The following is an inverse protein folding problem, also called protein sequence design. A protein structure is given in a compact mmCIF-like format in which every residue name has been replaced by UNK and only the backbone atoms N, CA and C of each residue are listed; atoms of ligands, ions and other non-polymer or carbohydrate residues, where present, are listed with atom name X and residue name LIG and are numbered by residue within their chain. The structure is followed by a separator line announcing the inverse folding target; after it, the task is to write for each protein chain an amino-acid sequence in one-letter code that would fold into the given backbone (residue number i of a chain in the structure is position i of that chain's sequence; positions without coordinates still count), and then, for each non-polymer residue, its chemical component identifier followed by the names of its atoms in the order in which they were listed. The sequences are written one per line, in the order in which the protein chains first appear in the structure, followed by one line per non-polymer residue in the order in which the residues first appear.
data_IF_493141192421
#
_entry.id   IF_493141192421
#
_cell.length_a   1.000
_cell.length_b   1.000
_cell.length_c   1.000
_cell.angle_alpha   90.00
_cell.angle_beta   90.00
_cell.angle_gamma   90.00
#
_symmetry.space_group_name_H-M   'P 1'
#
loop_
_entity.id
_entity.type
_entity.pdbx_description
1 polymer ?
#
# COMPACT_ATOMS: atom_id res chain seq x y z
N UNK A 1 17.21 37.29 72.15
CA UNK A 1 17.32 38.44 71.33
C UNK A 1 16.61 39.31 71.42
N UNK A 2 16.39 40.08 73.01
CA UNK A 2 17.86 40.99 72.82
C UNK A 2 18.28 42.00 72.48
N UNK A 3 17.61 43.48 72.77
CA UNK A 3 18.18 43.85 74.22
C UNK A 3 17.16 45.32 74.35
N UNK A 4 16.83 45.56 75.77
CA UNK A 4 17.80 45.81 76.76
C UNK A 4 18.54 47.10 76.91
N UNK A 5 18.05 48.32 76.90
CA UNK A 5 18.63 49.34 77.82
C UNK A 5 18.24 50.24 78.67
N UNK A 6 18.09 50.61 79.56
CA UNK A 6 17.85 51.65 80.67
C UNK A 6 19.04 52.41 81.13
N UNK A 7 18.61 53.66 82.36
CA UNK A 7 18.44 54.89 82.11
C UNK A 7 20.21 55.28 83.36
N UNK A 8 20.10 56.44 83.56
CA UNK A 8 20.91 57.15 84.72
C UNK A 8 20.83 58.82 84.32
N UNK A 9 20.01 59.69 85.30
CA UNK A 9 20.51 60.00 86.65
C UNK A 9 21.29 60.46 87.05
N UNK A 10 21.26 61.98 87.18
CA UNK A 10 21.72 62.93 88.77
C UNK A 10 21.76 64.58 88.40
N UNK A 11 21.06 65.02 88.72
CA UNK A 11 21.00 65.72 90.45
C UNK A 11 21.35 67.28 89.97
N UNK A 12 20.95 68.22 90.50
CA UNK A 12 20.81 69.39 91.41
C UNK A 12 22.00 70.64 90.79
N UNK A 13 21.62 72.18 90.48
CA UNK A 13 22.36 72.80 91.38
C UNK A 13 21.33 74.16 91.49
N UNK A 14 21.14 75.28 92.64
CA UNK A 14 20.14 75.84 92.74
C UNK A 14 20.29 77.82 92.51
N UNK A 15 19.89 78.64 92.93
CA UNK A 15 20.14 80.03 92.85
C UNK A 15 19.49 80.73 91.55
N UNK A 16 18.12 81.72 91.64
CA UNK A 16 17.39 82.63 92.24
C UNK A 16 17.89 83.58 90.82
N UNK A 17 16.76 84.87 90.93
CA UNK A 17 16.25 85.81 89.96
C UNK A 17 14.88 85.59 89.42
N UNK A 18 13.85 85.68 89.45
CA UNK A 18 13.18 86.87 89.92
C UNK A 18 12.78 87.57 89.02
N UNK A 19 11.42 87.80 88.72
CA UNK A 19 11.08 89.32 88.60
C UNK A 19 10.95 89.52 86.77
N UNK A 20 10.56 89.04 86.06
CA UNK A 20 10.25 89.02 84.13
C UNK A 20 9.48 88.56 83.25
N UNK A 21 8.85 87.52 83.84
CA UNK A 21 8.49 86.84 82.54
C UNK A 21 6.37 86.33 82.54
N UNK A 22 5.82 87.50 82.87
CA UNK A 22 4.77 87.67 82.53
C UNK A 22 4.36 88.07 81.35
N UNK A 23 5.48 88.95 80.44
CA UNK A 23 4.67 88.62 78.57
C UNK A 23 5.66 88.45 77.58
N UNK A 24 6.61 86.67 78.64
CA UNK A 24 7.22 85.87 77.76
C UNK A 24 6.24 85.36 77.35
N UNK A 25 5.73 84.26 78.89
CA UNK A 25 4.58 83.24 78.80
C UNK A 25 3.32 83.71 77.69
N UNK A 26 3.07 84.75 77.38
CA UNK A 26 2.15 85.03 76.60
C UNK A 26 2.69 85.32 75.32
N UNK A 27 3.84 85.00 74.98
CA UNK A 27 4.92 85.15 74.07
C UNK A 27 5.23 83.96 73.36
N UNK A 28 5.80 82.91 74.52
CA UNK A 28 5.67 81.66 74.64
C UNK A 28 4.19 80.72 74.15
N UNK A 29 3.05 81.23 75.09
CA UNK A 29 1.94 79.95 74.69
C UNK A 29 1.58 80.86 73.34
N UNK A 30 1.93 81.84 72.62
CA UNK A 30 1.56 82.16 71.25
C UNK A 30 2.46 81.44 69.74
N UNK A 31 3.26 81.27 70.12
CA UNK A 31 4.71 80.77 69.82
C UNK A 31 4.17 79.08 70.01
N UNK A 32 3.92 78.90 70.67
CA UNK A 32 3.59 77.12 71.44
C UNK A 32 2.04 76.55 70.23
N UNK A 33 1.34 77.83 70.42
CA UNK A 33 -0.09 77.82 69.42
C UNK A 33 0.17 78.07 68.16
N UNK A 34 0.94 78.99 67.63
CA UNK A 34 1.70 78.69 66.01
C UNK A 34 1.77 77.76 65.98
N UNK A 35 3.23 76.87 66.47
CA UNK A 35 3.94 75.60 66.23
C UNK A 35 3.33 74.61 66.68
N UNK A 36 2.00 74.45 66.95
CA UNK A 36 1.12 73.78 67.07
C UNK A 36 -0.15 73.63 65.91
N UNK A 37 -0.46 75.05 65.64
CA UNK A 37 -0.98 75.34 63.74
C UNK A 37 -0.45 74.96 62.72
N UNK A 38 0.93 75.31 63.06
CA UNK A 38 1.60 74.81 61.98
C UNK A 38 1.72 72.89 61.79
N UNK A 39 2.47 72.52 62.92
CA UNK A 39 1.84 71.17 62.97
C UNK A 39 1.13 70.64 62.09
N UNK A 40 -0.27 70.76 62.67
CA UNK A 40 -1.36 70.39 62.21
C UNK A 40 -1.43 70.41 60.95
N UNK A 41 -1.39 72.00 60.81
CA UNK A 41 -1.19 72.20 59.12
C UNK A 41 0.42 71.27 58.17
N UNK A 42 0.88 71.09 58.29
CA UNK A 42 2.01 70.30 57.83
C UNK A 42 1.76 69.06 57.66
N UNK A 43 0.91 68.38 59.07
CA UNK A 43 0.31 66.94 59.10
C UNK A 43 -0.46 66.66 58.20
N UNK A 44 -1.24 67.97 58.48
CA UNK A 44 -2.75 67.87 57.38
C UNK A 44 -2.11 67.93 55.36
N UNK A 45 -1.12 68.87 55.76
CA UNK A 45 -0.30 68.69 54.30
C UNK A 45 0.60 67.34 54.12
N UNK A 46 0.77 66.31 54.72
CA UNK A 46 1.61 65.31 54.54
C UNK A 46 0.40 64.49 53.76
N UNK A 47 -0.72 64.04 55.05
CA UNK A 47 -1.80 63.58 54.96
C UNK A 47 -2.40 63.61 53.62
N UNK A 48 -2.39 64.74 53.08
CA UNK A 48 -2.75 65.28 51.80
C UNK A 48 -2.21 64.75 50.38
N UNK A 49 -0.82 64.76 50.98
CA UNK A 49 0.16 64.34 50.31
C UNK A 49 0.00 62.89 49.94
N UNK A 50 0.24 62.11 50.79
CA UNK A 50 0.22 60.59 51.06
C UNK A 50 -1.13 60.03 50.40
N UNK A 51 -1.81 60.44 50.62
CA UNK A 51 -3.60 60.23 50.31
C UNK A 51 -3.13 60.91 48.37
N UNK A 52 -2.64 61.43 47.69
CA UNK A 52 -2.51 61.92 46.56
C UNK A 52 -1.63 60.85 46.08
N UNK A 53 -0.58 60.32 46.35
CA UNK A 53 0.68 59.51 46.48
C UNK A 53 -0.67 57.62 46.40
N UNK A 54 -1.00 57.83 47.11
CA UNK A 54 -1.80 56.53 47.06
C UNK A 54 -2.92 56.39 45.85
N UNK A 55 -3.49 57.50 46.05
CA UNK A 55 -4.63 57.95 44.61
C UNK A 55 -3.73 57.76 43.42
N UNK A 56 -2.38 58.00 43.27
CA UNK A 56 -1.50 57.62 42.15
C UNK A 56 -0.90 56.33 41.99
N UNK A 57 -1.15 55.81 43.07
CA UNK A 57 -0.44 54.23 43.16
C UNK A 57 -1.52 53.49 43.01
N UNK A 58 -3.36 53.94 42.93
CA UNK A 58 -4.24 53.11 43.10
C UNK A 58 -4.40 53.23 41.05
N UNK A 59 -4.19 54.33 41.02
CA UNK A 59 -4.16 54.88 39.44
C UNK A 59 -3.52 54.30 38.23
N UNK A 60 -2.29 54.10 38.93
CA UNK A 60 -1.34 53.35 38.36
C UNK A 60 -1.85 51.89 38.17
N UNK A 61 -1.66 51.31 39.12
CA UNK A 61 -2.82 49.74 39.12
C UNK A 61 -3.48 49.68 38.48
N UNK A 62 -4.36 50.28 38.69
CA UNK A 62 -5.66 50.40 37.10
C UNK A 62 -5.20 50.64 36.11
N UNK A 63 -4.17 51.34 35.38
CA UNK A 63 -4.05 51.41 34.58
C UNK A 63 -3.46 49.93 34.37
N UNK A 64 -2.42 49.44 34.70
CA UNK A 64 -1.77 48.02 34.52
C UNK A 64 -3.17 47.05 34.40
N UNK A 65 -3.15 46.67 35.52
CA UNK A 65 -4.60 45.51 34.88
C UNK A 65 -5.39 46.07 34.17
N UNK A 66 -5.61 47.00 33.89
CA UNK A 66 -6.67 47.00 32.43
C UNK A 66 -5.52 47.19 31.00
N UNK A 67 -4.44 47.45 31.11
CA UNK A 67 -3.91 46.64 29.83
C UNK A 67 -3.06 45.41 30.04
N UNK A 68 -3.14 44.79 30.70
CA UNK A 68 -2.63 43.13 31.00
C UNK A 68 -4.70 42.56 30.36
N UNK A 69 -5.56 42.82 31.07
CA UNK A 69 -6.77 42.20 30.24
C UNK A 69 -7.03 42.66 28.95
N UNK A 70 -6.66 44.16 28.59
CA UNK A 70 -6.56 43.84 27.14
C UNK A 70 -5.46 43.29 26.20
N UNK A 71 -4.12 43.11 26.93
CA UNK A 71 -3.24 42.03 26.17
C UNK A 71 -3.90 40.81 26.01
N UNK A 72 -4.24 40.34 27.26
CA UNK A 72 -4.96 38.86 26.91
C UNK A 72 -6.30 38.49 26.41
N UNK A 73 -7.37 39.69 26.24
CA UNK A 73 -8.48 39.59 25.26
C UNK A 73 -8.16 39.84 23.84
N UNK A 74 -6.75 40.24 23.18
CA UNK A 74 -5.88 40.35 21.83
C UNK A 74 -5.47 39.29 21.73
N UNK A 75 -4.88 38.61 22.86
CA UNK A 75 -4.11 37.24 22.28
C UNK A 75 -5.34 35.94 22.40
N UNK A 76 -6.25 36.17 22.96
CA UNK A 76 -7.45 35.24 22.80
C UNK A 76 -8.02 35.26 21.79
N UNK A 77 -8.29 36.52 21.26
CA UNK A 77 -8.59 36.75 19.64
C UNK A 77 -8.11 36.19 18.77
N UNK A 78 -6.41 36.25 18.96
CA UNK A 78 -5.77 36.37 17.98
C UNK A 78 -5.56 34.54 17.88
N UNK A 79 -5.64 33.81 18.86
CA UNK A 79 -5.41 32.47 19.27
C UNK A 79 -6.65 32.05 18.35
N UNK A 80 -8.57 32.07 18.91
CA UNK A 80 -9.32 32.08 18.27
C UNK A 80 -9.27 32.66 16.63
N UNK A 81 -8.38 33.77 16.02
CA UNK A 81 -9.01 33.81 14.19
C UNK A 81 -7.68 32.28 14.18
N UNK A 82 -6.84 31.96 14.45
CA UNK A 82 -6.05 31.02 14.38
C UNK A 82 -6.66 29.67 13.93
N UNK A 83 -7.39 29.07 15.37
CA UNK A 83 -8.01 27.99 15.52
C UNK A 83 -9.30 28.48 14.39
N UNK A 84 -10.14 29.63 14.11
CA UNK A 84 -10.78 29.63 12.54
C UNK A 84 -10.20 29.44 11.85
N UNK A 85 -8.62 29.90 10.98
CA UNK A 85 -8.56 29.55 10.05
C UNK A 85 -7.58 28.03 9.48
N UNK A 86 -7.16 27.65 10.87
CA UNK A 86 -7.27 26.40 10.95
C UNK A 86 -7.88 25.32 10.71
N UNK A 87 -9.28 25.83 11.16
CA UNK A 87 -10.53 25.07 10.98
C UNK A 87 -10.59 24.80 9.09
N UNK A 88 -11.01 26.14 9.06
CA UNK A 88 -11.18 26.82 7.71
C UNK A 88 -10.32 25.66 6.29
N UNK A 89 -9.10 25.59 6.91
CA UNK A 89 -8.14 25.17 5.78
C UNK A 89 -8.03 23.55 5.97
N UNK A 90 -8.91 23.25 7.32
CA UNK A 90 -9.08 21.45 7.28
C UNK A 90 -10.27 21.32 6.30
N UNK A 91 -11.43 21.91 6.58
CA UNK A 91 -12.79 21.80 6.35
C UNK A 91 -12.17 21.84 4.44
N UNK A 92 -11.79 22.80 3.68
CA UNK A 92 -11.10 23.35 2.74
C UNK A 92 -10.64 22.27 1.97
N UNK A 93 -9.58 21.31 2.74
CA UNK A 93 -8.89 20.05 2.39
C UNK A 93 -10.47 18.77 2.07
N UNK A 94 -10.73 19.02 3.67
CA UNK A 94 -11.85 17.58 3.23
C UNK A 94 -12.82 17.55 2.15
N UNK A 95 -13.15 18.77 1.73
CA UNK A 95 -13.75 19.50 0.94
C UNK A 95 -13.34 18.52 -1.07
N UNK A 96 -12.00 18.78 -0.91
CA UNK A 96 -11.29 18.13 -2.05
C UNK A 96 -10.83 16.74 -1.86
N UNK A 97 -10.30 16.38 -0.99
CA UNK A 97 -9.92 15.26 -0.68
C UNK A 97 -10.53 13.64 -0.35
N UNK A 98 -11.65 14.16 0.72
CA UNK A 98 -12.46 13.31 0.63
C UNK A 98 -12.96 12.86 -0.82
N UNK A 99 -13.69 13.43 -1.84
CA UNK A 99 -14.25 12.64 -2.96
C UNK A 99 -13.23 11.90 -3.86
N UNK A 100 -12.22 12.43 -3.78
CA UNK A 100 -10.97 11.18 -4.13
C UNK A 100 -10.73 10.60 -3.53
N UNK A 101 -10.98 10.35 -2.52
CA UNK A 101 -10.42 8.96 -1.32
C UNK A 101 -11.84 8.39 -1.44
N UNK A 102 -13.04 8.80 -1.60
CA UNK A 102 -14.44 7.74 -2.02
C UNK A 102 -14.36 7.38 -3.59
N UNK A 103 -13.79 7.90 -4.19
CA UNK A 103 -14.24 7.46 -5.93
C UNK A 103 -12.87 6.37 -6.07
N UNK A 104 -12.03 7.00 -5.24
CA UNK A 104 -10.30 5.83 -5.65
C UNK A 104 -10.72 4.52 -4.50
N UNK A 105 -11.76 4.35 -3.56
CA UNK A 105 -12.16 3.75 -2.61
C UNK A 105 -13.35 2.43 -3.60
N UNK A 106 -13.81 3.16 -4.56
CA UNK A 106 -15.06 2.58 -5.63
C UNK A 106 -14.11 1.55 -6.12
N UNK A 107 -12.86 1.93 -6.65
CA UNK A 107 -12.41 1.87 -7.77
C UNK A 107 -11.55 0.58 -7.28
N UNK A 108 -10.63 0.79 -6.38
CA UNK A 108 -9.94 -0.34 -5.69
C UNK A 108 -11.21 -1.54 -5.46
N UNK A 109 -12.08 -1.32 -5.09
CA UNK A 109 -13.16 -2.51 -4.57
C UNK A 109 -13.87 -3.23 -6.14
N UNK A 110 -13.68 -2.29 -7.54
CA UNK A 110 -14.85 -3.08 -8.61
C UNK A 110 -13.22 -3.21 -9.80
N UNK A 111 -11.90 -3.04 -8.67
CA UNK A 111 -11.15 -3.44 -9.65
C UNK A 111 -10.43 -2.53 -11.21
N UNK A 112 -11.44 -1.36 -10.97
CA UNK A 112 -11.60 -0.61 -12.83
C UNK A 112 -10.14 0.22 -12.38
N UNK A 113 -9.02 -0.40 -13.31
CA UNK A 113 -7.97 0.12 -13.33
C UNK A 113 -8.15 1.76 -14.07
N UNK A 114 -9.23 2.25 -15.52
CA UNK A 114 -8.65 3.12 -15.63
C UNK A 114 -9.05 4.40 -14.58
N UNK A 115 -10.31 3.83 -13.93
CA UNK A 115 -10.73 5.14 -12.40
C UNK A 115 -9.53 5.10 -11.49
N UNK A 116 -8.86 3.69 -10.78
CA UNK A 116 -8.00 3.93 -10.34
C UNK A 116 -6.95 5.03 -11.32
N UNK A 117 -6.36 5.02 -12.05
CA UNK A 117 -5.62 5.48 -12.62
C UNK A 117 -5.48 6.98 -12.91
N UNK A 118 -7.20 7.20 -13.04
CA UNK A 118 -7.84 8.60 -12.99
C UNK A 118 -7.83 9.13 -11.63
N UNK A 119 -8.20 8.82 -11.00
CA UNK A 119 -8.37 9.28 -9.23
C UNK A 119 -7.07 9.29 -8.60
N UNK A 120 -5.81 8.52 -9.01
CA UNK A 120 -4.59 8.71 -8.89
C UNK A 120 -3.97 10.30 -9.08
N UNK A 121 -4.46 9.87 -10.39
CA UNK A 121 -3.71 11.61 -11.37
C UNK A 121 -4.98 12.79 -10.75
N UNK A 122 -5.94 12.91 -10.41
CA UNK A 122 -6.62 13.53 -9.61
C UNK A 122 -5.69 14.03 -8.52
N UNK A 123 -5.84 13.08 -7.37
CA UNK A 123 -5.04 12.92 -6.13
C UNK A 123 -3.76 14.31 -6.25
N UNK A 124 -2.88 13.89 -7.48
CA UNK A 124 -1.55 14.54 -7.67
C UNK A 124 -1.80 15.68 -8.27
N UNK A 125 -2.70 16.30 -8.70
CA UNK A 125 -3.25 17.24 -9.60
C UNK A 125 -3.78 18.45 -8.22
N UNK A 126 -4.21 17.37 -7.52
CA UNK A 126 -4.81 18.89 -5.92
C UNK A 126 -3.81 18.66 -5.29
N UNK A 127 -2.37 18.55 -5.62
CA UNK A 127 -1.15 18.96 -4.44
C UNK A 127 -1.50 18.13 -3.00
N UNK A 128 -2.34 16.80 -3.20
CA UNK A 128 -2.26 16.53 -1.89
C UNK A 128 -1.29 15.66 -1.47
N UNK A 129 -0.75 15.25 -0.32
CA UNK A 129 0.47 14.98 0.18
C UNK A 129 -0.23 13.28 0.44
N UNK A 130 1.29 12.38 0.49
CA UNK A 130 1.04 10.80 0.48
C UNK A 130 1.25 10.44 1.49
N UNK A 131 1.47 11.02 2.77
CA UNK A 131 1.92 10.79 3.96
C UNK A 131 2.12 8.84 4.44
N UNK A 132 1.12 8.20 3.70
CA UNK A 132 0.31 6.99 3.96
C UNK A 132 1.12 6.10 3.07
N UNK A 133 1.91 6.25 1.78
CA UNK A 133 2.24 5.93 1.00
C UNK A 133 1.25 4.86 -0.23
N UNK A 134 -0.28 5.38 -0.25
CA UNK A 134 -1.50 5.23 -0.30
C UNK A 134 -1.48 5.18 -2.25
N UNK A 135 -0.28 6.19 -2.95
CA UNK A 135 -0.35 6.20 -4.04
C UNK A 135 0.58 5.08 -4.78
N UNK A 136 1.51 4.73 -3.85
CA UNK A 136 2.94 3.76 -4.54
C UNK A 136 1.85 2.57 -4.44
N UNK A 137 0.86 2.07 -3.27
CA UNK A 137 0.41 0.97 -3.31
C UNK A 137 -1.32 0.97 -4.20
N UNK A 138 -2.05 2.16 -4.27
CA UNK A 138 -2.25 2.12 -5.63
C UNK A 138 -2.03 2.06 -7.19
N UNK A 139 -0.96 2.97 -7.26
CA UNK A 139 -0.06 1.86 -8.57
C UNK A 139 0.32 1.20 -8.62
N UNK A 140 1.03 0.02 -7.46
CA UNK A 140 0.94 -1.20 -7.72
C UNK A 140 0.33 -2.14 -7.67
N UNK A 141 -1.20 -1.71 -7.40
CA UNK A 141 -2.72 -2.42 -7.48
C UNK A 141 -2.71 -2.36 -8.80
N UNK A 142 -2.62 -1.44 -9.73
CA UNK A 142 -2.60 -0.97 -11.10
C UNK A 142 -1.74 -2.21 -11.96
N UNK A 143 -1.06 -2.13 -11.77
CA UNK A 143 0.05 -2.68 -12.40
C UNK A 143 0.44 -4.25 -12.22
N UNK A 144 0.01 -4.93 -11.06
CA UNK A 144 -0.53 -6.12 -11.33
C UNK A 144 -1.74 -6.55 -11.91
N UNK A 145 -3.01 -5.69 -11.60
CA UNK A 145 -4.10 -6.24 -12.74
C UNK A 145 -3.97 -5.80 -13.95
N UNK A 146 -3.17 -4.88 -14.24
CA UNK A 146 -2.76 -4.64 -15.81
C UNK A 146 -1.81 -6.11 -16.16
N UNK A 147 -0.94 -6.71 -15.47
CA UNK A 147 -0.04 -7.88 -16.02
C UNK A 147 -1.05 -8.95 -15.78
N UNK A 148 -1.92 -9.26 -14.97
CA UNK A 148 -2.81 -10.25 -15.04
C UNK A 148 -3.97 -10.18 -16.76
N UNK A 149 -4.45 -9.23 -16.97
CA UNK A 149 -5.31 -8.73 -17.75
C UNK A 149 -4.74 -9.59 -19.31
N UNK A 150 -3.27 -8.75 -19.25
CA UNK A 150 -2.48 -9.00 -19.86
C UNK A 150 -2.04 -10.64 -20.27
N UNK A 151 -1.69 -11.34 -18.87
CA UNK A 151 -1.49 -12.81 -19.17
C UNK A 151 -2.52 -13.48 -19.49
N UNK A 152 -4.06 -12.90 -18.75
CA UNK A 152 -4.99 -13.76 -19.15
C UNK A 152 -5.70 -13.71 -21.12
N UNK A 153 -5.21 -12.37 -21.77
CA UNK A 153 -5.25 -12.47 -22.66
C UNK A 153 -4.60 -13.09 -23.84
N UNK A 154 -3.18 -12.84 -23.37
CA UNK A 154 -1.84 -13.72 -23.83
C UNK A 154 -2.00 -15.41 -23.71
N UNK A 155 -2.62 -15.91 -22.47
CA UNK A 155 -3.17 -17.14 -22.19
C UNK A 155 -4.27 -17.83 -23.37
N UNK A 156 -5.00 -16.68 -23.65
CA UNK A 156 -6.63 -17.07 -24.28
C UNK A 156 -5.65 -17.06 -25.85
N UNK A 157 -5.04 -16.45 -26.46
CA UNK A 157 -4.39 -16.18 -27.75
C UNK A 157 -3.56 -17.31 -28.07
N UNK A 158 -3.08 -18.08 -27.50
CA UNK A 158 -1.56 -18.92 -27.68
C UNK A 158 -0.85 -18.58 -28.38
N UNK A 159 -0.58 -17.14 -28.28
CA UNK A 159 0.83 -17.03 -28.70
C UNK A 159 2.21 -16.94 -28.25
N UNK A 160 2.98 -17.75 -28.21
CA UNK A 160 4.43 -18.09 -27.39
C UNK A 160 5.17 -16.81 -27.38
N UNK A 161 5.48 -15.88 -28.21
CA UNK A 161 6.03 -14.68 -27.91
C UNK A 161 5.56 -13.76 -26.89
N UNK A 162 4.20 -13.47 -27.42
CA UNK A 162 3.64 -12.60 -26.52
C UNK A 162 3.41 -13.13 -25.12
N UNK A 163 3.63 -14.21 -24.70
CA UNK A 163 3.24 -15.14 -23.68
C UNK A 163 4.40 -15.22 -22.91
N UNK A 164 5.21 -14.85 -23.45
CA UNK A 164 6.76 -14.93 -22.81
C UNK A 164 7.15 -13.59 -22.03
N UNK A 165 6.49 -12.12 -23.19
CA UNK A 165 6.53 -11.48 -22.07
C UNK A 165 5.51 -10.60 -20.92
N UNK A 166 3.95 -11.73 -21.00
CA UNK A 166 3.45 -11.41 -20.13
C UNK A 166 3.84 -11.95 -18.68
N UNK A 167 4.25 -13.26 -18.85
CA UNK A 167 5.23 -13.83 -18.27
C UNK A 167 5.94 -13.10 -17.02
N UNK A 168 6.96 -12.40 -18.01
CA UNK A 168 7.98 -12.18 -17.50
C UNK A 168 7.33 -10.54 -16.39
N UNK A 169 6.49 -9.54 -17.30
CA UNK A 169 5.80 -8.65 -16.25
C UNK A 169 4.85 -9.14 -15.42
N UNK A 170 4.22 -10.32 -15.52
CA UNK A 170 3.38 -10.93 -14.56
C UNK A 170 4.47 -11.18 -12.97
N UNK A 171 5.40 -12.02 -13.49
CA UNK A 171 6.28 -11.94 -12.70
C UNK A 171 7.29 -11.00 -11.57
N UNK A 172 7.78 -9.97 -12.50
CA UNK A 172 7.98 -8.73 -11.96
C UNK A 172 6.88 -8.07 -10.95
N UNK A 173 5.70 -7.95 -11.58
CA UNK A 173 4.97 -7.21 -10.55
C UNK A 173 4.38 -8.80 -9.25
N UNK A 174 4.72 -9.55 -8.72
CA UNK A 174 4.66 -10.68 -8.20
C UNK A 174 5.86 -10.17 -7.18
N UNK A 175 6.58 -10.00 -7.74
CA UNK A 175 8.14 -9.53 -6.98
C UNK A 175 7.95 -8.58 -6.58
N UNK A 176 7.22 -7.57 -6.82
CA UNK A 176 6.99 -6.06 -6.42
C UNK A 176 5.98 -5.75 -5.21
N UNK A 177 4.94 -6.99 -5.54
CA UNK A 177 3.90 -7.20 -4.15
C UNK A 177 4.41 -7.31 -3.21
N UNK A 178 5.43 -8.48 -3.26
CA UNK A 178 6.20 -9.05 -1.94
C UNK A 178 6.64 -8.73 -1.02
N UNK A 179 7.28 -6.91 -1.37
CA UNK A 179 8.20 -7.08 -0.73
C UNK A 179 7.52 -5.30 0.05
N UNK A 180 6.06 -5.35 0.14
CA UNK A 180 5.81 -3.89 0.37
C UNK A 180 4.98 -4.23 2.21
N UNK A 181 5.77 -4.97 3.03
CA UNK A 181 5.45 -5.13 4.57
C UNK A 181 4.76 -3.86 4.84
N UNK A 182 3.60 -3.95 5.02
CA UNK A 182 3.04 -2.75 5.79
C UNK A 182 3.61 -2.70 7.46
N UNK A 183 4.04 -1.74 7.55
CA UNK A 183 4.96 -0.96 8.74
C UNK A 183 3.59 -1.09 9.56
N UNK A 184 3.38 -1.57 11.08
CA UNK A 184 2.64 -1.60 12.24
C UNK A 184 2.07 0.23 12.41
N UNK A 185 1.10 0.03 12.04
CA UNK A 185 0.70 1.84 12.08
C UNK A 185 0.02 2.25 13.47
N UNK A 186 0.10 3.21 14.18
CA UNK A 186 0.60 3.63 15.02
C UNK A 186 -1.02 4.48 15.41
N UNK A 187 -2.20 4.12 15.92
CA UNK A 187 -3.39 4.41 15.97
C UNK A 187 -3.82 5.87 16.57
N UNK A 188 -2.35 6.81 16.97
CA UNK A 188 -2.48 7.78 17.63
C UNK A 188 -3.19 9.34 16.69
N UNK A 189 -3.83 9.19 15.24
CA UNK A 189 -3.87 10.11 14.43
C UNK A 189 -5.11 10.66 14.85
N UNK A 190 -5.48 12.12 15.00
CA UNK A 190 -6.78 12.79 15.06
C UNK A 190 -7.40 13.33 13.61
N UNK A 191 -6.48 12.89 12.45
CA UNK A 191 -7.32 13.44 11.57
C UNK A 191 -7.71 12.94 10.50
N UNK A 192 -8.83 12.61 10.52
CA UNK A 192 -10.01 11.71 9.90
C UNK A 192 -9.16 11.07 8.42
N UNK A 193 -8.78 12.21 7.52
CA UNK A 193 -8.38 12.03 6.10
C UNK A 193 -7.04 11.02 6.43
N UNK A 194 -6.45 11.19 7.10
CA UNK A 194 -5.19 10.34 7.31
C UNK A 194 -5.65 9.24 7.75
N UNK A 195 -6.78 8.81 8.89
CA UNK A 195 -6.96 7.59 9.00
C UNK A 195 -7.88 6.75 7.83
N UNK A 196 -8.49 7.88 6.93
CA UNK A 196 -9.39 7.18 5.65
C UNK A 196 -8.14 6.78 4.49
N UNK A 197 -7.17 7.42 4.29
CA UNK A 197 -5.99 6.96 3.41
C UNK A 197 -5.52 5.91 3.99
N UNK A 198 -4.99 5.43 5.60
CA UNK A 198 -4.73 4.59 5.40
C UNK A 198 -5.11 2.93 5.38
N UNK A 199 -6.57 3.28 6.00
CA UNK A 199 -7.71 2.40 5.24
C UNK A 199 -7.51 1.87 3.69
N UNK A 200 -7.73 2.93 3.48
CA UNK A 200 -7.76 2.92 1.52
C UNK A 200 -6.44 2.06 0.90
N UNK A 201 -5.11 2.49 1.92
CA UNK A 201 -3.64 1.95 1.85
C UNK A 201 -3.70 0.49 1.91
N UNK A 202 -4.34 0.30 3.02
CA UNK A 202 -4.35 -1.15 3.72
C UNK A 202 -5.51 -2.15 2.68
N UNK A 203 -6.44 -1.54 2.22
CA UNK A 203 -7.20 -2.35 0.93
C UNK A 203 -6.40 -2.15 -0.01
N UNK A 204 -5.77 -1.27 -0.54
CA UNK A 204 -4.82 -1.38 -1.94
C UNK A 204 -3.99 -2.76 -2.03
N UNK A 205 -3.67 -3.17 -0.68
CA UNK A 205 -2.27 -4.08 -0.51
C UNK A 205 -3.07 -5.30 -0.63
N UNK A 206 -4.16 -5.17 0.24
CA UNK A 206 -4.92 -6.60 0.36
C UNK A 206 -5.65 -7.04 -0.73
N UNK A 207 -5.92 -5.96 -1.45
CA UNK A 207 -6.35 -6.80 -3.17
C UNK A 207 -5.04 -6.97 -3.84
N UNK A 208 -4.23 -6.05 -4.14
CA UNK A 208 -2.82 -6.62 -4.41
C UNK A 208 -2.58 -7.85 -4.32
N UNK A 209 -2.37 -8.24 -3.00
CA UNK A 209 -2.24 -9.67 -3.09
C UNK A 209 -2.81 -10.54 -2.97
N UNK A 210 -4.16 -10.65 -3.29
CA UNK A 210 -5.39 -11.22 -3.80
C UNK A 210 -5.24 -11.57 -5.26
N UNK A 211 -5.10 -10.80 -6.03
CA UNK A 211 -4.39 -10.76 -7.44
C UNK A 211 -3.52 -10.99 -7.78
N UNK A 212 -2.14 -11.12 -7.24
CA UNK A 212 -0.47 -11.60 -6.94
C UNK A 212 -0.92 -13.30 -6.84
N UNK A 213 -1.76 -13.63 -5.97
CA UNK A 213 -1.98 -14.64 -5.52
C UNK A 213 -2.82 -15.43 -6.81
N UNK A 214 -3.76 -14.75 -7.81
CA UNK A 214 -4.36 -15.36 -8.54
C UNK A 214 -3.45 -15.37 -10.32
N UNK A 215 -2.64 -14.22 -10.06
CA UNK A 215 -0.95 -14.50 -11.05
C UNK A 215 -0.13 -15.54 -10.72
N UNK A 216 -0.21 -16.07 -9.52
CA UNK A 216 0.24 -17.19 -9.32
C UNK A 216 -0.19 -18.53 -10.24
N UNK A 217 -1.56 -19.09 -10.03
CA UNK A 217 -2.42 -19.63 -11.17
C UNK A 217 -2.01 -19.16 -12.35
N UNK A 218 -2.40 -18.17 -13.17
CA UNK A 218 -2.20 -17.93 -14.49
C UNK A 218 -0.53 -18.46 -14.82
N UNK A 219 0.35 -17.92 -14.12
CA UNK A 219 1.73 -18.48 -14.43
C UNK A 219 1.75 -19.88 -14.29
N UNK A 220 1.41 -20.84 -13.51
CA UNK A 220 1.61 -22.25 -13.64
C UNK A 220 0.80 -22.83 -14.82
N UNK A 221 -0.35 -21.95 -15.33
CA UNK A 221 -1.15 -22.28 -16.40
C UNK A 221 -0.35 -22.03 -17.63
N UNK A 222 0.35 -20.86 -17.69
CA UNK A 222 1.07 -20.73 -19.14
C UNK A 222 2.57 -21.69 -18.87
N UNK A 223 3.10 -21.86 -18.00
CA UNK A 223 3.68 -23.07 -18.10
C UNK A 223 3.64 -24.06 -18.33
N UNK A 224 2.38 -24.60 -18.50
CA UNK A 224 1.57 -25.60 -18.86
C UNK A 224 1.44 -25.52 -20.98
N UNK A 225 0.89 -24.43 -21.37
CA UNK A 225 1.06 -23.91 -22.47
C UNK A 225 2.22 -24.13 -23.40
N UNK A 226 3.24 -23.33 -22.20
CA UNK A 226 4.68 -23.75 -23.02
C UNK A 226 5.09 -24.91 -23.16
N UNK A 227 4.90 -25.78 -22.30
CA UNK A 227 5.34 -26.97 -22.36
C UNK A 227 5.07 -27.72 -23.28
N UNK A 228 3.52 -27.86 -23.55
CA UNK A 228 2.88 -28.33 -24.52
C UNK A 228 2.96 -27.96 -26.33
N UNK A 229 3.46 -26.59 -26.12
CA UNK A 229 3.83 -25.62 -27.47
C UNK A 229 5.42 -26.68 -27.87
N UNK A 230 6.21 -26.78 -27.01
CA UNK A 230 7.24 -27.03 -26.99
C UNK A 230 7.38 -28.59 -27.50
N UNK A 231 6.43 -29.40 -26.81
CA UNK A 231 6.48 -30.83 -27.04
C UNK A 231 5.17 -30.71 -29.07
N UNK A 232 4.57 -30.26 -29.41
CA UNK A 232 4.62 -30.13 -30.23
C UNK A 232 5.06 -29.62 -31.48
N UNK A 233 6.38 -28.29 -31.17
CA UNK A 233 7.13 -28.05 -32.29
C UNK A 233 8.20 -28.91 -31.80
N UNK A 234 8.52 -29.94 -31.52
CA UNK A 234 9.64 -30.94 -31.47
C UNK A 234 8.83 -31.91 -32.80
N UNK A 235 7.86 -32.45 -32.40
CA UNK A 235 6.98 -33.14 -33.44
C UNK A 235 7.28 -32.30 -35.07
N UNK A 236 6.75 -30.77 -34.98
CA UNK A 236 7.02 -30.50 -36.25
C UNK A 236 8.09 -30.24 -37.06
N UNK A 237 8.81 -30.15 -36.38
CA UNK A 237 10.61 -29.91 -36.83
C UNK A 237 11.21 -31.13 -37.18
N UNK A 238 10.43 -32.03 -36.60
CA UNK A 238 11.00 -33.61 -36.98
C UNK A 238 10.89 -34.16 -38.67
N UNK A 239 12.25 -34.17 -38.92
CA UNK A 239 12.54 -34.53 -40.54
C UNK A 239 11.30 -35.72 -41.11
N UNK A 240 11.00 -35.43 -42.79
CA UNK A 240 10.11 -36.05 -42.89
C UNK A 240 10.71 -37.48 -43.25
N UNK A 241 11.81 -37.85 -43.48
CA UNK A 241 12.39 -38.70 -44.02
C UNK A 241 12.38 -39.79 -42.57
N UNK A 242 12.70 -39.61 -41.08
CA UNK A 242 12.11 -40.06 -39.91
C UNK A 242 10.65 -40.26 -39.96
N UNK A 243 9.73 -39.68 -40.48
CA UNK A 243 8.26 -39.97 -40.24
C UNK A 243 7.86 -41.28 -41.36
N UNK A 244 8.58 -40.99 -42.34
CA UNK A 244 8.81 -42.06 -43.32
C UNK A 244 9.68 -43.48 -43.11
N UNK A 245 10.55 -43.46 -42.23
CA UNK A 245 11.31 -44.56 -41.90
C UNK A 245 9.93 -45.00 -40.64
N UNK A 246 9.57 -44.70 -39.81
CA UNK A 246 8.22 -45.11 -38.91
C UNK A 246 7.31 -45.92 -39.96
N UNK A 247 6.91 -44.89 -41.00
CA UNK A 247 6.17 -45.66 -41.96
C UNK A 247 6.17 -46.98 -42.73
N UNK A 248 7.63 -46.78 -43.01
CA UNK A 248 8.20 -48.25 -44.07
C UNK A 248 8.46 -49.13 -42.85
N UNK A 249 8.34 -49.40 -41.97
CA UNK A 249 8.58 -50.74 -41.16
C UNK A 249 7.75 -51.69 -41.88
N UNK A 250 8.08 -53.08 -42.23
CA UNK A 250 7.14 -54.20 -42.51
C UNK A 250 6.91 -54.85 -41.27
N UNK A 251 7.50 -55.35 -40.60
CA UNK A 251 7.97 -55.36 -39.14
C UNK A 251 8.10 -54.39 -37.55
N UNK A 252 7.32 -53.79 -37.29
CA UNK A 252 7.65 -52.63 -36.41
C UNK A 252 7.84 -53.20 -34.93
N UNK A 253 8.61 -52.35 -34.37
CA UNK A 253 9.17 -53.20 -33.04
C UNK A 253 7.87 -52.70 -32.37
N UNK A 254 7.40 -53.60 -31.31
CA UNK A 254 5.98 -53.51 -30.39
C UNK A 254 6.13 -52.52 -30.15
N UNK A 255 6.83 -51.79 -29.23
CA UNK A 255 7.01 -50.32 -28.67
C UNK A 255 6.65 -49.28 -30.01
N UNK A 256 7.41 -49.63 -30.84
CA UNK A 256 7.28 -48.40 -32.39
C UNK A 256 5.60 -48.59 -32.21
N UNK A 257 4.82 -49.81 -32.37
CA UNK A 257 3.30 -50.10 -32.64
C UNK A 257 2.19 -49.39 -31.71
N UNK A 258 3.12 -49.70 -30.48
CA UNK A 258 1.99 -48.98 -29.06
C UNK A 258 1.84 -47.61 -29.10
N UNK A 259 3.66 -46.90 -29.02
CA UNK A 259 3.62 -45.60 -29.08
C UNK A 259 2.73 -44.51 -30.16
N UNK A 260 2.84 -45.26 -31.76
CA UNK A 260 1.77 -44.60 -32.29
C UNK A 260 0.12 -45.04 -32.60
N UNK A 261 -0.14 -46.16 -31.90
CA UNK A 261 -1.79 -46.63 -31.33
C UNK A 261 -1.72 -45.09 -30.13
N UNK A 262 -1.76 -45.09 -29.58
CA UNK A 262 -1.34 -44.04 -28.51
C UNK A 262 -1.40 -42.77 -28.80
N UNK A 263 -0.69 -42.49 -29.81
CA UNK A 263 -0.48 -41.35 -30.21
C UNK A 263 -1.96 -40.96 -31.23
N UNK A 264 -2.50 -41.97 -32.31
CA UNK A 264 -3.33 -41.77 -32.83
C UNK A 264 -4.92 -41.75 -32.06
N UNK A 265 -4.76 -42.64 -30.85
CA UNK A 265 -5.83 -42.85 -29.84
C UNK A 265 -6.27 -41.09 -29.60
N UNK A 266 -5.10 -40.33 -29.08
CA UNK A 266 -5.20 -39.41 -28.57
C UNK A 266 -5.65 -38.30 -29.63
N UNK A 267 -5.12 -38.33 -30.94
CA UNK A 267 -5.78 -37.75 -32.02
C UNK A 267 -7.13 -37.89 -31.97
N UNK A 268 -7.81 -38.37 -31.61
CA UNK A 268 -9.10 -39.58 -31.67
C UNK A 268 -9.79 -40.27 -32.76
N UNK A 269 -8.66 -41.09 -32.99
CA UNK A 269 -9.22 -42.29 -34.00
C UNK A 269 -9.41 -43.39 -33.17
N UNK A 270 -9.95 -44.14 -33.20
CA UNK A 270 -10.72 -45.41 -32.94
C UNK A 270 -9.52 -46.49 -32.82
N UNK A 271 -9.07 -46.70 -31.13
CA UNK A 271 -8.63 -48.04 -31.15
C UNK A 271 -8.01 -49.21 -31.80
N UNK A 272 -9.94 -49.65 -32.46
CA UNK A 272 -9.91 -50.93 -33.73
C UNK A 272 -9.23 -50.53 -34.55
N UNK A 273 -9.00 -49.13 -35.10
CA UNK A 273 -8.44 -48.56 -36.67
C UNK A 273 -6.65 -48.65 -36.26
N UNK A 274 -6.70 -48.84 -35.25
CA UNK A 274 -4.90 -48.85 -34.91
C UNK A 274 -4.81 -50.11 -34.24
N UNK A 275 -4.87 -51.40 -34.27
CA UNK A 275 -4.48 -52.18 -33.99
C UNK A 275 -3.62 -53.08 -35.30
N UNK A 276 -4.25 -52.76 -36.12
CA UNK A 276 -3.53 -53.29 -37.34
C UNK A 276 -2.05 -52.16 -38.03
N UNK A 277 -1.20 -52.92 -38.10
CA UNK A 277 -0.40 -51.93 -38.13
C UNK A 277 -0.46 -51.59 -39.78
N UNK A 278 -0.43 -52.23 -40.98
CA UNK A 278 -0.94 -51.94 -42.03
C UNK A 278 -1.72 -50.53 -41.79
N UNK A 279 -3.38 -50.66 -40.92
CA UNK A 279 -4.18 -49.44 -40.94
C UNK A 279 -3.46 -47.96 -40.54
N UNK A 280 -2.19 -48.29 -39.35
CA UNK A 280 -1.52 -47.53 -38.64
C UNK A 280 -0.32 -46.33 -40.04
N UNK A 281 -0.41 -47.44 -41.06
CA UNK A 281 0.65 -47.37 -42.00
C UNK A 281 0.01 -46.31 -42.98
N UNK A 282 -1.18 -46.61 -43.84
CA UNK A 282 -2.19 -46.03 -44.02
C UNK A 282 -2.66 -44.51 -43.45
N UNK A 283 -3.25 -44.39 -42.29
CA UNK A 283 -3.02 -43.41 -41.53
C UNK A 283 -1.80 -41.95 -40.76
N UNK A 284 -0.87 -43.00 -41.43
CA UNK A 284 0.62 -42.10 -41.62
C UNK A 284 0.65 -41.47 -42.67
N UNK A 285 0.51 -42.09 -43.75
CA UNK A 285 0.58 -41.61 -44.98
C UNK A 285 -0.38 -40.63 -45.62
N UNK A 286 -2.12 -40.34 -44.59
CA UNK A 286 -2.45 -39.30 -45.22
C UNK A 286 -1.78 -37.74 -45.24
N UNK A 287 -2.12 -37.26 -45.82
CA UNK A 287 -1.01 -35.51 -46.23
C UNK A 287 -2.26 -34.73 -45.75
N UNK A 288 -2.19 -33.31 -45.92
CA UNK A 288 -2.68 -32.39 -46.59
C UNK A 288 -3.39 -31.61 -44.14
N UNK A 289 -5.10 -32.11 -44.29
CA UNK A 289 -5.71 -31.78 -43.45
C UNK A 289 -5.47 -32.89 -42.67
N UNK A 290 -5.39 -34.19 -43.04
CA UNK A 290 -5.54 -35.67 -41.97
C UNK A 290 -4.02 -35.91 -41.83
N UNK A 291 -2.94 -35.29 -42.16
CA UNK A 291 -1.54 -35.67 -41.98
C UNK A 291 -0.94 -35.33 -40.60
N UNK A 292 -0.17 -36.34 -40.11
CA UNK A 292 0.06 -36.66 -38.80
C UNK A 292 0.63 -35.52 -38.16
N UNK A 293 1.64 -34.83 -38.97
CA UNK A 293 2.35 -33.36 -37.97
C UNK A 293 1.00 -32.61 -38.08
N UNK A 294 0.46 -32.52 -39.09
CA UNK A 294 -0.86 -31.21 -38.51
C UNK A 294 -1.81 -31.56 -37.78
N UNK A 295 -2.49 -32.88 -37.27
CA UNK A 295 -3.22 -33.19 -36.15
C UNK A 295 -2.55 -33.05 -35.18
N UNK A 296 -1.45 -33.50 -34.93
CA UNK A 296 -0.45 -32.61 -33.55
C UNK A 296 -0.69 -31.68 -33.14
N UNK A 297 -0.15 -30.77 -34.45
CA UNK A 297 -0.11 -29.69 -34.70
C UNK A 297 -1.69 -28.54 -34.22
N UNK A 298 -2.62 -29.67 -34.23
CA UNK A 298 -4.06 -28.56 -34.09
C UNK A 298 -4.68 -29.49 -33.09
N UNK A 299 -3.82 -30.33 -32.70
CA UNK A 299 -4.43 -31.04 -31.18
C UNK A 299 -4.72 -30.41 -29.89
N UNK A 300 -5.89 -29.79 -29.62
CA UNK A 300 -5.90 -29.64 -28.03
C UNK A 300 -6.17 -31.00 -27.09
N UNK A 301 -5.26 -30.41 -25.81
CA UNK A 301 -5.61 -31.44 -24.75
C UNK A 301 -6.87 -31.38 -24.57
N UNK A 302 -7.27 -30.40 -24.02
CA UNK A 302 -8.46 -30.41 -23.65
C UNK A 302 -10.18 -31.00 -24.52
N UNK A 303 -9.68 -31.29 -25.59
CA UNK A 303 -10.35 -31.97 -26.53
C UNK A 303 -10.43 -33.84 -25.74
N UNK A 304 -9.62 -34.16 -25.56
CA UNK A 304 -9.11 -35.48 -24.96
C UNK A 304 -9.93 -35.94 -24.26
N UNK A 305 -11.23 -37.03 -24.16
CA UNK A 305 -11.30 -37.35 -22.64
C UNK A 305 -10.70 -38.42 -22.30
N UNK A 306 -10.85 -38.04 -21.14
CA UNK A 306 -10.03 -38.86 -19.90
C UNK A 306 -9.79 -40.29 -19.71
N UNK A 307 -10.55 -40.87 -20.24
CA UNK A 307 -10.85 -42.25 -20.59
C UNK A 307 -9.85 -42.71 -21.52
N UNK A 308 -9.70 -42.02 -22.51
CA UNK A 308 -9.27 -42.05 -23.89
C UNK A 308 -7.25 -41.79 -23.52
N UNK A 309 -6.73 -40.87 -22.51
CA UNK A 309 -5.31 -40.68 -22.23
C UNK A 309 -5.01 -41.82 -21.20
N UNK A 310 -6.07 -42.08 -20.20
CA UNK A 310 -5.52 -43.16 -19.65
C UNK A 310 -5.32 -44.54 -20.24
N UNK A 311 -6.40 -44.87 -21.39
CA UNK A 311 -5.89 -46.06 -22.11
C UNK A 311 -4.61 -45.65 -22.71
N UNK A 312 -4.13 -44.48 -23.26
CA UNK A 312 -3.01 -44.17 -23.81
C UNK A 312 -1.56 -44.24 -23.34
N UNK A 313 -2.22 -43.90 -21.76
CA UNK A 313 -1.04 -43.73 -20.91
C UNK A 313 -0.94 -45.88 -20.18
N UNK A 314 -1.59 -46.89 -20.20
CA UNK A 314 -1.28 -47.76 -20.17
C UNK A 314 -0.49 -48.90 -21.38
N UNK A 315 -0.88 -48.00 -22.57
CA UNK A 315 -0.11 -48.49 -23.68
C UNK A 315 1.47 -47.97 -23.53
N UNK A 316 1.96 -47.18 -22.86
CA UNK A 316 2.75 -46.62 -22.86
C UNK A 316 4.32 -46.75 -21.61
N UNK A 317 3.01 -47.19 -20.65
CA UNK A 317 3.62 -47.44 -18.72
C UNK A 317 4.97 -48.47 -18.81
N UNK A 318 5.23 -48.90 -19.70
CA UNK A 318 6.03 -49.92 -19.63
C UNK A 318 7.72 -49.22 -20.07
N UNK A 319 7.61 -48.57 -20.97
CA UNK A 319 8.29 -47.56 -21.73
C UNK A 319 9.30 -46.34 -21.04
N UNK A 320 10.69 -46.45 -21.16
CA UNK A 320 11.38 -45.50 -20.94
C UNK A 320 11.68 -44.70 -22.38
N UNK A 321 12.52 -43.38 -22.21
CA UNK A 321 12.53 -42.63 -23.67
C UNK A 321 13.85 -42.89 -24.46
N UNK A 322 15.19 -44.03 -23.00
CA UNK A 322 15.86 -44.13 -23.44
C UNK A 322 15.61 -45.48 -24.74
N UNK A 323 15.49 -46.17 -24.21
CA UNK A 323 14.97 -47.58 -24.86
C UNK A 323 13.90 -47.12 -26.33
N UNK A 324 13.06 -46.58 -26.36
CA UNK A 324 12.48 -46.18 -27.35
C UNK A 324 13.70 -45.30 -28.71
N UNK A 325 14.37 -44.51 -27.82
CA UNK A 325 15.14 -43.92 -28.89
C UNK A 325 16.48 -44.72 -29.24
N UNK A 326 16.90 -45.76 -28.73
CA UNK A 326 17.54 -46.63 -29.22
C UNK A 326 17.20 -47.57 -30.32
N UNK A 327 15.69 -47.88 -30.36
CA UNK A 327 14.93 -48.17 -31.26
C UNK A 327 14.62 -47.41 -32.66
N UNK A 328 13.88 -46.27 -32.32
CA UNK A 328 13.62 -44.81 -32.99
C UNK A 328 13.28 -43.72 -32.72
N UNK A 329 14.31 -42.55 -32.97
CA UNK A 329 14.64 -41.84 -32.41
C UNK A 329 13.20 -41.07 -32.86
N UNK A 330 12.53 -41.13 -34.37
CA UNK A 330 10.90 -40.49 -34.28
C UNK A 330 9.82 -41.00 -33.57
N UNK A 331 10.09 -42.43 -33.09
CA UNK A 331 8.94 -42.90 -32.25
C UNK A 331 8.96 -42.43 -30.90
N UNK A 332 10.30 -41.76 -30.66
CA UNK A 332 10.80 -41.42 -28.87
C UNK A 332 10.19 -39.83 -29.16
N UNK A 333 9.90 -39.08 -30.11
CA UNK A 333 9.55 -37.76 -30.60
C UNK A 333 8.03 -38.00 -30.20
N UNK A 334 7.28 -38.37 -30.69
CA UNK A 334 6.17 -39.07 -30.78
C UNK A 334 5.53 -39.48 -28.98
N UNK A 335 6.21 -40.78 -28.45
CA UNK A 335 6.05 -40.86 -27.00
C UNK A 335 6.15 -39.40 -25.98
N UNK A 336 7.38 -39.58 -26.10
CA UNK A 336 7.63 -37.82 -25.16
C UNK A 336 6.08 -36.95 -25.93
N UNK A 337 5.72 -36.47 -27.12
CA UNK A 337 4.85 -35.77 -27.29
C UNK A 337 3.28 -36.46 -26.60
N UNK A 338 2.71 -37.93 -27.09
CA UNK A 338 1.73 -38.20 -25.83
C UNK A 338 1.47 -37.88 -24.63
N UNK A 339 3.14 -38.43 -23.76
CA UNK A 339 3.06 -38.28 -22.61
C UNK A 339 3.01 -36.93 -21.61
N UNK A 340 2.86 -36.04 -22.52
CA UNK A 340 2.98 -34.65 -22.15
C UNK A 340 1.35 -34.58 -22.60
N UNK A 341 0.86 -34.68 -23.71
CA UNK A 341 -0.39 -34.51 -23.69
C UNK A 341 -1.85 -35.51 -22.32
N UNK A 342 -1.17 -36.62 -22.18
CA UNK A 342 -1.72 -37.44 -21.15
C UNK A 342 -1.74 -36.78 -19.86
N UNK A 343 -0.42 -36.25 -19.82
CA UNK A 343 -0.15 -35.45 -18.45
C UNK A 343 -1.05 -34.37 -18.37
N UNK A 344 -0.97 -33.88 -19.21
CA UNK A 344 -2.18 -32.18 -19.53
C UNK A 344 -3.66 -32.77 -19.07
N UNK A 345 -3.79 -33.89 -19.76
CA UNK A 345 -5.25 -34.37 -19.66
C UNK A 345 -5.49 -34.88 -18.00
N UNK A 346 -4.75 -35.55 -17.34
CA UNK A 346 -5.25 -35.39 -16.05
C UNK A 346 -4.68 -34.42 -15.64
N UNK A 347 -4.11 -33.84 -15.91
CA UNK A 347 -3.74 -33.00 -14.57
C UNK A 347 -5.12 -31.50 -14.91
N UNK A 348 -5.56 -31.79 -15.60
CA UNK A 348 -6.92 -31.09 -15.92
C UNK A 348 -7.97 -31.29 -15.27
N UNK A 349 -8.35 -32.33 -14.61
CA UNK A 349 -9.35 -33.24 -14.42
C UNK A 349 -9.00 -33.32 -12.70
N UNK A 350 -8.26 -32.91 -12.28
CA UNK A 350 -7.76 -32.54 -11.32
C UNK A 350 -7.41 -31.13 -10.21
#
# INVERSE_FOLDING_TARGET
MSDENSPKHLVAWQGEEDIGQSSERDRLNEEGNNLQEEARLREERKRKEEKLKEERTRRKEEKRQKREEERKKLEEEERRRLEEEEAQRVEERMRIEAPILDRLGASIQTQNILEMASTVRDFCSANLTDDTGLLQESEGLISVIQAQQDLTNTIGERNQSKLDEAVLTAERAINMAGKTALKPIKTGVKDPLRARRLELTRRAAEERRVVAEHIGHLLKQAEKIKRLEKLRHAVLQMNQATVSEIRNYSHPPQLVHQIMVATYLLLGVKESETLNWQNLQALMGKTGREGLKRRVGLHNPADTRLETAMRAKRLLEDFNVGQIQDVSAGAATFFVWARGVIQEVIDSQE
#
